data_IF_215333862199
#
_entry.id   IF_215333862199
#
_cell.length_a   1.000
_cell.length_b   1.000
_cell.length_c   1.000
_cell.angle_alpha   90.00
_cell.angle_beta   90.00
_cell.angle_gamma   90.00
#
_symmetry.space_group_name_H-M   'P 1'
#
loop_
_entity.id
_entity.type
_entity.pdbx_description
1 polymer ?
#
# COMPACT_ATOMS: atom_id res chain seq x y z
N UNK A 1 -6.91 5.41 -7.13
CA UNK A 1 -6.81 6.88 -6.58
C UNK A 1 -7.34 7.07 -5.18
N UNK A 2 -7.27 5.91 -4.81
CA UNK A 2 -7.86 5.86 -3.54
C UNK A 2 -6.93 6.30 -2.37
N UNK A 3 -6.09 5.94 -2.53
CA UNK A 3 -4.59 6.24 -1.70
C UNK A 3 -4.57 7.80 -1.72
N UNK A 4 -4.19 7.65 -2.69
CA UNK A 4 -4.05 9.75 -3.08
C UNK A 4 -5.47 10.47 -2.73
N UNK A 5 -6.32 9.85 -2.51
CA UNK A 5 -7.70 10.53 -1.94
C UNK A 5 -7.52 10.68 -0.83
N UNK A 6 -6.86 9.84 0.31
CA UNK A 6 -7.00 9.52 1.65
C UNK A 6 -5.66 10.36 2.59
N UNK A 7 -4.77 10.34 1.29
CA UNK A 7 -3.27 11.30 1.65
C UNK A 7 -4.16 12.88 1.86
N UNK A 8 -4.98 12.86 0.47
CA UNK A 8 -5.91 14.71 0.51
C UNK A 8 -6.28 14.92 1.96
N UNK A 9 -6.99 13.87 2.10
CA UNK A 9 -7.75 14.48 3.66
C UNK A 9 -6.72 14.12 4.58
N UNK A 10 -5.55 14.12 4.90
CA UNK A 10 -4.82 14.67 5.81
C UNK A 10 -4.47 15.84 5.68
N UNK A 11 -4.81 17.19 6.13
CA UNK A 11 -3.81 17.94 6.31
C UNK A 11 -2.22 18.21 6.47
N UNK A 12 -1.39 17.48 5.50
CA UNK A 12 -0.32 17.30 5.49
C UNK A 12 0.54 18.41 5.41
N UNK A 13 0.50 19.22 6.65
CA UNK A 13 1.59 20.41 7.10
C UNK A 13 3.05 19.63 6.83
N UNK A 14 3.37 19.53 5.67
CA UNK A 14 5.33 19.44 6.16
C UNK A 14 6.04 18.26 5.77
N UNK A 15 4.86 16.70 5.86
CA UNK A 15 5.75 15.61 5.44
C UNK A 15 5.50 15.38 4.04
N UNK A 16 7.13 15.14 3.71
CA UNK A 16 7.23 14.19 2.24
C UNK A 16 6.84 12.88 2.06
N UNK A 17 6.56 13.09 0.79
CA UNK A 17 5.89 11.55 0.40
C UNK A 17 6.31 10.19 0.85
N UNK A 18 7.39 9.98 1.49
CA UNK A 18 8.32 8.93 1.64
C UNK A 18 8.07 8.72 3.40
N UNK A 19 8.05 10.17 3.87
CA UNK A 19 7.32 9.93 5.68
C UNK A 19 5.99 9.42 5.76
N UNK A 20 4.99 10.05 4.69
CA UNK A 20 3.56 10.03 4.95
C UNK A 20 3.65 8.18 3.93
N UNK A 21 4.55 7.04 3.07
CA UNK A 21 4.43 6.32 2.55
C UNK A 21 5.08 5.36 4.16
N UNK A 22 5.73 5.74 5.23
CA UNK A 22 6.60 5.00 6.23
C UNK A 22 5.28 5.19 7.21
N UNK A 23 4.69 5.96 7.39
CA UNK A 23 3.55 5.91 8.34
C UNK A 23 2.05 5.69 7.84
N UNK A 24 2.02 5.20 6.58
CA UNK A 24 0.88 4.37 6.78
C UNK A 24 1.32 3.08 6.72
N UNK A 25 2.38 2.46 5.99
CA UNK A 25 2.89 1.10 6.03
C UNK A 25 2.90 0.56 7.49
N UNK A 26 3.67 1.59 8.84
CA UNK A 26 3.67 1.34 9.96
C UNK A 26 2.66 1.30 10.35
N UNK A 27 1.30 2.10 10.40
CA UNK A 27 0.37 1.88 10.42
C UNK A 27 -0.54 0.22 9.77
N UNK A 28 -0.16 -0.56 9.78
CA UNK A 28 -0.40 -1.55 8.75
C UNK A 28 -0.56 -2.38 9.89
N UNK A 29 -1.35 -3.64 9.93
CA UNK A 29 -1.42 -4.38 10.61
C UNK A 29 -0.43 -5.66 9.76
N UNK A 30 0.54 -6.56 10.86
CA UNK A 30 1.41 -7.21 10.53
C UNK A 30 1.10 -8.28 9.37
N UNK A 31 0.00 -8.81 9.39
CA UNK A 31 -0.79 -9.85 8.61
C UNK A 31 -1.12 -8.71 7.04
N UNK A 32 -1.04 -7.64 7.50
CA UNK A 32 -1.42 -7.03 5.74
C UNK A 32 -0.14 -6.49 5.38
N UNK A 33 0.66 -6.36 5.93
CA UNK A 33 2.08 -6.03 5.70
C UNK A 33 2.61 -6.76 4.87
N UNK A 34 2.94 -8.26 5.86
CA UNK A 34 3.15 -9.61 4.53
C UNK A 34 2.87 -9.60 3.27
N UNK A 35 1.20 -9.56 3.52
CA UNK A 35 0.42 -9.56 1.87
C UNK A 35 0.42 -8.89 0.85
N UNK A 36 0.69 -7.58 1.44
CA UNK A 36 1.52 -6.24 0.54
C UNK A 36 2.89 -7.08 -0.23
N UNK A 37 3.92 -7.51 0.94
CA UNK A 37 4.87 -7.79 0.53
C UNK A 37 4.86 -8.77 -0.38
N UNK A 38 4.12 -9.97 -0.14
CA UNK A 38 3.67 -11.17 -0.86
C UNK A 38 3.34 -11.13 -2.20
N UNK A 39 2.19 -9.85 -2.33
CA UNK A 39 1.94 -9.12 -3.86
C UNK A 39 2.85 -8.52 -4.45
N UNK A 40 3.41 -7.83 -4.12
CA UNK A 40 4.46 -6.98 -4.81
C UNK A 40 6.02 -7.52 -5.14
N UNK A 41 5.94 -9.48 -4.00
CA UNK A 41 6.88 -10.10 -4.85
C UNK A 41 8.03 -9.92 -4.21
N UNK A 42 8.11 -8.87 -2.98
CA UNK A 42 9.50 -8.25 -2.51
C UNK A 42 8.69 -7.45 -1.27
N UNK A 43 9.94 -6.98 -0.34
CA UNK A 43 9.72 -5.81 0.85
C UNK A 43 9.29 -4.39 0.30
N UNK A 44 8.33 -3.82 0.75
CA UNK A 44 7.89 -2.19 0.48
C UNK A 44 9.17 -1.54 1.09
N UNK A 45 9.58 -2.16 2.36
CA UNK A 45 10.78 -1.33 2.61
C UNK A 45 11.74 -0.77 1.90
N UNK A 46 12.10 -1.71 0.49
CA UNK A 46 12.95 -1.14 -0.35
C UNK A 46 12.42 -0.16 -1.36
N UNK A 47 10.76 -0.05 -1.54
CA UNK A 47 10.37 0.52 -2.78
C UNK A 47 10.98 2.02 -2.71
N UNK A 48 10.77 2.88 -3.57
CA UNK A 48 11.07 4.46 -3.83
C UNK A 48 9.54 5.04 -2.93
N UNK A 49 9.21 6.41 -3.08
CA UNK A 49 7.92 6.85 -2.47
C UNK A 49 6.98 6.65 -3.59
N UNK A 50 7.83 7.29 -4.68
CA UNK A 50 6.63 6.79 -5.94
C UNK A 50 5.86 5.43 -6.01
N UNK A 51 7.61 4.35 -6.04
CA UNK A 51 6.91 3.16 -6.41
C UNK A 51 5.68 2.40 -5.16
N UNK A 52 5.98 2.88 -4.13
CA UNK A 52 5.03 2.64 -2.95
C UNK A 52 3.77 3.27 -3.09
N UNK A 53 3.69 4.67 -3.48
CA UNK A 53 2.35 5.03 -3.68
C UNK A 53 1.56 4.52 -4.82
N UNK A 54 2.45 4.27 -6.17
CA UNK A 54 1.59 3.46 -7.04
C UNK A 54 1.31 2.19 -6.70
N UNK A 55 1.79 0.96 -6.24
CA UNK A 55 1.55 0.07 -5.69
C UNK A 55 0.65 0.09 -5.09
N UNK A 56 0.28 1.06 -3.75
CA UNK A 56 -0.89 1.01 -2.89
C UNK A 56 -1.85 1.23 -3.89
N UNK A 57 -1.88 2.01 -4.66
CA UNK A 57 -3.03 2.97 -5.22
C UNK A 57 -3.70 1.55 -6.31
N UNK A 58 -3.27 0.78 -6.75
CA UNK A 58 -3.23 0.07 -7.71
C UNK A 58 -3.97 -1.37 -6.31
N UNK A 59 -3.50 -1.58 -5.69
CA UNK A 59 -4.01 -1.91 -4.75
C UNK A 59 -5.52 -2.01 -4.08
N UNK A 60 -5.20 -0.71 -4.00
CA UNK A 60 -6.49 -0.19 -3.53
C UNK A 60 -7.76 0.11 -4.21
N UNK A 61 -7.34 0.38 -6.13
CA UNK A 61 -8.35 -0.20 -7.07
C UNK A 61 -8.37 -1.05 -7.38
N UNK A 62 -8.09 -2.39 -7.11
CA UNK A 62 -8.01 -3.72 -7.72
C UNK A 62 -9.25 -4.49 -6.65
N UNK A 63 -9.91 -3.68 -5.89
CA UNK A 63 -11.26 -3.97 -4.63
C UNK A 63 -12.54 -4.68 -6.01
N UNK A 64 -12.76 -5.59 -6.97
CA UNK A 64 -13.33 -5.68 -8.30
C UNK A 64 -12.56 -6.80 -8.74
N UNK A 65 -11.27 -7.41 -8.77
CA UNK A 65 -10.98 -8.22 -9.22
C UNK A 65 -9.50 -8.98 -7.92
N UNK A 66 -10.03 -9.66 -6.93
CA UNK A 66 -8.84 -10.69 -6.54
C UNK A 66 -9.99 -12.02 -7.14
N UNK A 67 -8.77 -12.36 -8.03
CA UNK A 67 -8.92 -13.94 -8.12
C UNK A 67 -8.54 -14.87 -6.54
N UNK A 68 -9.34 -14.97 -5.48
CA UNK A 68 -9.75 -16.18 -4.45
C UNK A 68 -8.92 -17.07 -5.90
N UNK A 69 -7.63 -17.35 -5.92
CA UNK A 69 -6.97 -18.80 -6.12
C UNK A 69 -7.66 -19.51 -4.85
N UNK A 70 -8.52 -20.27 -4.96
CA UNK A 70 -9.10 -21.47 -4.35
C UNK A 70 -7.96 -22.18 -3.52
N UNK A 71 -7.49 -22.20 -2.71
CA UNK A 71 -7.05 -23.68 -1.54
C UNK A 71 -7.66 -24.52 -2.30
N UNK A 72 -6.79 -25.06 -3.18
CA UNK A 72 -7.26 -26.89 -4.33
C UNK A 72 -5.59 -27.71 -3.17
N UNK A 73 -6.68 -28.24 -2.16
CA UNK A 73 -6.56 -29.70 -1.76
C UNK A 73 -5.27 -30.39 -2.01
#
# INVERSE_FOLDING_TARGET
ERYKSLLRRCPSHGFDDLTQVNIFLGGLLPRVKILLDASIGGSMDFKTPEEAIELIDAMTTNDYDLPVERESR
#
